data_IF_987171305948
#
_entry.id   IF_987171305948
#
_cell.length_a   1.000
_cell.length_b   1.000
_cell.length_c   1.000
_cell.angle_alpha   90.00
_cell.angle_beta   90.00
_cell.angle_gamma   90.00
#
_symmetry.space_group_name_H-M   'P 1'
#
loop_
_entity.id
_entity.type
_entity.pdbx_description
1 polymer ?
#
# COMPACT_ATOMS: atom_id res chain seq x y z
N UNK A 1 -2.92 -34.96 -24.20
CA UNK A 1 -2.06 -35.20 -23.51
C UNK A 1 -3.14 -35.01 -21.63
N UNK A 2 -3.41 -36.22 -21.26
CA UNK A 2 -4.17 -35.91 -19.87
C UNK A 2 -3.21 -36.31 -18.88
N UNK A 3 -3.27 -35.09 -18.02
CA UNK A 3 -2.70 -34.78 -16.95
C UNK A 3 -3.44 -34.29 -16.02
N UNK A 4 -4.43 -35.58 -15.30
CA UNK A 4 -4.78 -35.69 -13.61
C UNK A 4 -5.32 -34.70 -13.22
N UNK A 5 -6.58 -34.51 -12.98
CA UNK A 5 -7.68 -33.65 -12.01
C UNK A 5 -7.29 -34.72 -10.84
N UNK A 6 -7.01 -34.47 -9.81
CA UNK A 6 -7.11 -34.83 -8.05
C UNK A 6 -6.60 -34.02 -7.09
N UNK A 7 -7.48 -32.72 -6.54
CA UNK A 7 -7.35 -32.07 -5.61
C UNK A 7 -8.45 -31.48 -5.05
N UNK A 8 -9.22 -32.26 -3.80
CA UNK A 8 -10.17 -31.82 -3.31
C UNK A 8 -9.84 -30.43 -2.84
N UNK A 9 -11.01 -29.47 -3.08
CA UNK A 9 -11.05 -28.29 -1.79
C UNK A 9 -9.97 -27.74 -0.96
N UNK A 10 -9.07 -27.59 -0.90
CA UNK A 10 -7.80 -27.07 -0.36
C UNK A 10 -8.16 -25.67 -0.47
N UNK A 11 -9.08 -25.25 1.46
CA UNK A 11 -9.30 -23.42 1.72
C UNK A 11 -7.73 -22.71 1.23
N UNK A 12 -8.19 -21.41 0.87
CA UNK A 12 -6.96 -20.94 0.73
C UNK A 12 -6.10 -19.95 2.19
N UNK A 13 -6.56 -20.56 2.92
CA UNK A 13 -6.00 -21.05 4.43
C UNK A 13 -5.61 -21.78 4.49
N UNK A 14 -5.40 -22.85 4.17
CA UNK A 14 -4.50 -24.17 3.86
C UNK A 14 -3.53 -23.74 2.96
N UNK A 15 -3.77 -23.23 1.89
CA UNK A 15 -2.65 -22.74 0.80
C UNK A 15 -1.93 -22.12 1.53
N UNK A 16 -1.88 -20.95 2.46
CA UNK A 16 -1.40 -20.12 2.77
C UNK A 16 -0.50 -20.61 4.10
N UNK A 17 -1.24 -21.22 4.62
CA UNK A 17 -0.35 -22.20 5.47
C UNK A 17 0.31 -23.42 5.18
N UNK A 18 0.40 -23.88 4.00
CA UNK A 18 1.23 -24.91 3.74
C UNK A 18 2.32 -24.69 2.81
N UNK A 19 1.92 -23.32 2.38
CA UNK A 19 3.09 -22.49 1.62
C UNK A 19 4.25 -21.98 2.42
N UNK A 20 4.02 -21.44 3.61
CA UNK A 20 4.38 -20.74 4.39
C UNK A 20 4.74 -21.88 5.49
N UNK A 21 4.29 -23.16 5.31
CA UNK A 21 5.02 -24.16 6.22
C UNK A 21 5.88 -24.48 5.22
N UNK A 22 5.62 -24.79 3.85
CA UNK A 22 6.83 -25.35 2.59
C UNK A 22 8.14 -24.56 2.47
N UNK A 23 7.57 -22.99 2.82
CA UNK A 23 8.47 -22.56 2.27
C UNK A 23 9.45 -22.00 3.49
N UNK A 24 8.76 -21.94 4.57
CA UNK A 24 9.78 -22.15 6.30
C UNK A 24 10.66 -23.37 5.55
N UNK A 25 10.03 -24.46 5.40
CA UNK A 25 10.60 -25.43 5.32
C UNK A 25 12.11 -25.36 4.65
N UNK A 26 11.70 -24.95 2.94
CA UNK A 26 12.78 -24.61 2.11
C UNK A 26 13.56 -23.51 2.57
N UNK A 27 13.39 -22.43 3.37
CA UNK A 27 14.20 -21.58 3.94
C UNK A 27 15.23 -22.22 5.10
N UNK A 28 14.47 -23.16 5.86
CA UNK A 28 15.38 -23.94 7.05
C UNK A 28 16.35 -24.67 6.18
N UNK A 29 15.96 -25.30 4.93
CA UNK A 29 16.54 -26.36 4.24
C UNK A 29 17.87 -25.86 3.58
N UNK A 30 18.05 -24.69 2.97
CA UNK A 30 18.97 -24.20 2.62
C UNK A 30 19.24 -23.13 3.21
N UNK A 31 19.28 -22.91 4.77
CA UNK A 31 20.16 -21.85 5.05
C UNK A 31 21.29 -22.84 5.53
N UNK A 32 22.17 -22.66 4.85
CA UNK A 32 23.87 -23.16 5.50
C UNK A 32 23.92 -22.61 6.85
N UNK A 33 24.12 -23.78 8.15
CA UNK A 33 24.60 -23.95 8.96
C UNK A 33 25.64 -22.70 9.27
N UNK A 34 24.99 -21.36 9.13
CA UNK A 34 25.81 -20.25 9.54
C UNK A 34 25.74 -19.98 11.17
N UNK A 35 27.10 -19.91 11.89
CA UNK A 35 27.22 -19.62 13.27
C UNK A 35 26.91 -18.35 13.29
N UNK A 36 25.35 -17.94 13.65
CA UNK A 36 25.00 -16.68 13.89
C UNK A 36 25.41 -16.42 15.40
N UNK A 37 26.13 -16.85 15.90
CA UNK A 37 27.02 -16.39 17.09
C UNK A 37 27.91 -15.67 16.84
N UNK A 38 29.03 -15.73 15.56
CA UNK A 38 30.13 -15.29 15.27
C UNK A 38 30.16 -14.08 14.12
N UNK A 39 29.01 -13.96 13.47
CA UNK A 39 28.43 -12.87 12.44
C UNK A 39 28.60 -11.41 13.05
N UNK A 40 29.14 -10.49 11.82
CA UNK A 40 29.47 -9.52 12.42
C UNK A 40 27.72 -8.56 12.14
N UNK A 41 27.37 -7.77 13.30
CA UNK A 41 26.17 -7.31 13.31
C UNK A 41 25.65 -6.35 12.01
N UNK A 42 26.38 -5.94 11.40
CA UNK A 42 25.90 -5.35 10.31
C UNK A 42 25.40 -5.81 9.14
N UNK A 43 26.24 -7.68 9.33
CA UNK A 43 25.90 -9.11 8.28
C UNK A 43 24.64 -9.40 8.68
N UNK A 44 24.10 -9.44 9.67
CA UNK A 44 23.28 -10.12 10.97
C UNK A 44 22.07 -8.76 10.09
N UNK A 45 21.89 -7.56 10.28
CA UNK A 45 20.91 -7.21 10.40
C UNK A 45 20.33 -7.02 8.82
N UNK A 46 21.29 -7.23 7.58
CA UNK A 46 21.04 -6.90 6.61
C UNK A 46 20.67 -8.10 5.90
N UNK A 47 21.11 -9.41 6.38
CA UNK A 47 20.40 -11.05 6.18
C UNK A 47 19.60 -11.19 6.58
N UNK A 48 18.75 -10.65 8.03
CA UNK A 48 17.53 -10.29 8.19
C UNK A 48 16.64 -9.93 7.52
N UNK A 49 17.40 -8.58 7.85
CA UNK A 49 15.90 -7.57 6.31
C UNK A 49 15.46 -8.25 5.01
N UNK A 50 17.35 -8.51 4.63
CA UNK A 50 17.00 -9.20 3.22
C UNK A 50 15.96 -10.30 3.44
N UNK A 51 15.77 -11.39 4.21
CA UNK A 51 14.84 -12.20 4.42
C UNK A 51 13.48 -12.37 4.45
N UNK A 52 13.12 -10.83 5.74
CA UNK A 52 12.14 -10.14 5.03
C UNK A 52 11.37 -9.75 3.83
N UNK A 53 12.21 -8.94 3.52
CA UNK A 53 11.80 -8.23 1.58
C UNK A 53 11.56 -9.69 0.65
N UNK A 54 12.81 -10.76 1.24
CA UNK A 54 12.63 -12.21 0.57
C UNK A 54 10.54 -12.33 0.63
N UNK A 55 10.73 -12.81 1.92
CA UNK A 55 9.42 -13.50 2.50
C UNK A 55 8.40 -12.33 1.93
N UNK A 56 8.53 -10.99 2.03
CA UNK A 56 7.59 -10.19 1.61
C UNK A 56 6.97 -10.18 0.08
N UNK A 57 8.07 -10.49 -0.78
CA UNK A 57 7.93 -10.30 -2.07
C UNK A 57 7.50 -11.81 -2.28
N UNK A 58 8.07 -12.59 -1.76
CA UNK A 58 7.13 -14.31 -2.00
C UNK A 58 4.90 -14.27 -1.91
N UNK A 59 4.89 -13.71 -0.33
CA UNK A 59 3.68 -13.14 -0.03
C UNK A 59 3.03 -12.63 -1.59
N UNK A 60 3.64 -11.70 -1.69
CA UNK A 60 2.85 -10.89 -3.00
C UNK A 60 2.82 -11.34 -4.14
N UNK A 61 4.02 -12.11 -4.45
CA UNK A 61 3.85 -12.59 -5.84
C UNK A 61 2.82 -13.78 -5.93
N UNK A 62 2.65 -14.73 -4.77
CA UNK A 62 1.71 -15.51 -4.49
C UNK A 62 0.33 -15.19 -4.97
N UNK A 63 0.15 -14.12 -4.31
CA UNK A 63 -1.23 -12.81 -4.22
C UNK A 63 -1.77 -12.39 -6.14
N UNK A 64 -0.71 -12.05 -6.40
CA UNK A 64 -0.56 -11.35 -7.65
C UNK A 64 -0.67 -12.79 -8.89
N UNK A 65 0.18 -13.89 -8.57
CA UNK A 65 -0.22 -14.51 -9.19
C UNK A 65 -1.81 -15.53 -9.38
N UNK A 66 -2.32 -15.63 -8.09
CA UNK A 66 -3.65 -16.10 -8.17
C UNK A 66 -4.77 -14.70 -8.58
N UNK A 67 -4.55 -13.90 -8.73
CA UNK A 67 -5.06 -12.36 -9.55
C UNK A 67 -5.26 -12.89 -10.90
N UNK A 68 -3.80 -13.05 -11.56
CA UNK A 68 -3.59 -13.30 -13.35
C UNK A 68 -4.03 -14.55 -13.52
N UNK A 69 -4.33 -15.61 -12.58
CA UNK A 69 -4.81 -16.92 -13.28
C UNK A 69 -6.22 -16.83 -13.35
N UNK A 70 -6.99 -15.95 -12.03
CA UNK A 70 -8.45 -15.78 -12.40
C UNK A 70 -8.84 -14.70 -12.73
N UNK A 71 -7.91 -14.57 -14.07
CA UNK A 71 -8.24 -12.94 -14.43
C UNK A 71 -10.00 -12.88 -15.36
N UNK A 72 -10.45 -12.19 -14.60
CA UNK A 72 -12.01 -11.88 -14.97
C UNK A 72 -12.58 -10.35 -15.68
N UNK A 73 -12.09 -9.49 -13.99
CA UNK A 73 -12.98 -8.16 -14.05
C UNK A 73 -11.48 -7.26 -14.23
N UNK A 74 -10.85 -7.07 -15.98
CA UNK A 74 -9.75 -6.29 -15.68
C UNK A 74 -9.66 -5.12 -14.73
N UNK A 75 -11.01 -4.27 -14.78
CA UNK A 75 -10.93 -3.26 -14.36
C UNK A 75 -10.67 -3.13 -12.85
N UNK A 76 -10.96 -4.22 -12.19
CA UNK A 76 -10.92 -4.22 -11.09
C UNK A 76 -9.51 -4.87 -10.25
N UNK A 77 -9.37 -6.30 -11.08
CA UNK A 77 -8.06 -6.54 -10.72
C UNK A 77 -6.96 -5.91 -11.09
N UNK A 78 -6.39 -5.28 -12.16
CA UNK A 78 -5.32 -3.83 -12.12
C UNK A 78 -5.36 -3.23 -10.88
N UNK A 79 -6.52 -2.37 -10.55
CA UNK A 79 -6.27 -1.84 -9.31
C UNK A 79 -5.56 -2.19 -8.10
N UNK A 80 -6.29 -3.73 -7.43
CA UNK A 80 -5.86 -4.41 -6.50
C UNK A 80 -4.19 -4.72 -7.06
N UNK A 81 -3.80 -5.02 -8.14
CA UNK A 81 -2.56 -5.40 -8.05
C UNK A 81 -1.69 -4.31 -8.22
N UNK A 82 -2.03 -3.24 -8.34
CA UNK A 82 -1.49 -2.32 -8.31
C UNK A 82 -1.42 -1.61 -6.08
N UNK A 83 -2.00 -2.22 -5.70
CA UNK A 83 -2.19 -1.67 -4.47
C UNK A 83 -1.29 -2.84 -3.49
N UNK A 84 -1.54 -3.95 -4.03
CA UNK A 84 -0.73 -4.99 -3.04
C UNK A 84 1.12 -5.12 -3.21
N UNK A 85 1.46 -4.38 -4.51
CA UNK A 85 2.50 -3.81 -4.74
C UNK A 85 3.04 -2.71 -3.94
N UNK A 86 2.29 -2.16 -3.25
CA UNK A 86 2.92 -1.13 -2.24
C UNK A 86 3.50 -2.01 -0.45
N UNK A 87 3.30 -3.00 -0.36
CA UNK A 87 4.11 -4.02 0.52
C UNK A 87 5.47 -4.15 0.15
N UNK A 88 6.01 -4.75 -1.14
CA UNK A 88 6.98 -5.37 -1.27
C UNK A 88 7.89 -3.88 -1.81
N UNK A 89 7.05 -3.33 -2.54
CA UNK A 89 7.69 -1.78 -2.64
C UNK A 89 8.94 -1.23 -1.27
N UNK A 90 7.69 -1.18 -0.24
CA UNK A 90 8.29 -0.21 0.72
C UNK A 90 9.48 -1.17 1.52
N UNK A 91 9.23 -2.66 1.34
CA UNK A 91 10.43 -3.70 1.57
C UNK A 91 11.91 -3.12 1.12
N UNK A 92 11.69 -3.21 -0.24
CA UNK A 92 13.04 -3.29 -1.24
C UNK A 92 13.13 -2.17 -1.11
N UNK A 93 12.53 -0.46 -0.57
CA UNK A 93 13.03 0.60 -0.53
C UNK A 93 13.94 0.71 0.71
N UNK A 94 13.24 -0.05 1.98
CA UNK A 94 13.92 0.26 3.38
C UNK A 94 15.43 -0.57 3.01
N UNK A 95 15.21 -1.86 2.26
CA UNK A 95 16.42 -2.83 2.70
C UNK A 95 17.34 -1.63 1.54
N UNK A 96 16.96 -1.19 0.34
CA UNK A 96 18.16 -0.45 -0.60
C UNK A 96 19.04 0.83 0.58
N UNK A 97 17.93 1.31 1.74
CA UNK A 97 18.67 2.39 2.68
C UNK A 97 19.03 1.77 3.21
N UNK A 98 19.18 0.42 3.81
CA UNK A 98 19.95 -0.68 4.73
C UNK A 98 21.27 -0.35 4.10
N UNK A 99 21.17 -1.13 2.72
CA UNK A 99 22.47 -1.12 1.97
C UNK A 99 23.18 -0.23 1.68
N UNK A 100 22.77 0.73 1.19
CA UNK A 100 23.53 2.30 1.22
C UNK A 100 23.10 3.43 2.42
N UNK A 101 23.23 2.69 3.75
CA UNK A 101 23.16 3.89 4.92
C UNK A 101 24.54 5.21 4.90
N UNK A 102 25.43 5.10 4.36
CA UNK A 102 26.09 5.92 4.06
C UNK A 102 25.73 6.96 2.37
N UNK A 103 24.63 6.41 1.89
CA UNK A 103 24.10 7.43 0.23
C UNK A 103 24.06 8.77 0.92
N UNK A 104 24.15 9.50 -0.30
CA UNK A 104 23.84 11.05 -0.05
C UNK A 104 22.34 11.20 0.71
N UNK A 105 22.18 12.64 1.34
CA UNK A 105 21.03 12.75 1.78
C UNK A 105 19.83 12.89 0.49
N UNK A 106 20.13 13.29 -1.22
CA UNK A 106 19.53 13.41 -1.91
C UNK A 106 18.82 12.34 -2.57
N UNK A 107 19.60 10.83 -2.16
CA UNK A 107 19.47 9.83 -2.36
C UNK A 107 17.98 8.96 -1.71
N UNK A 108 18.28 9.20 -0.24
CA UNK A 108 17.21 9.25 0.79
C UNK A 108 15.74 9.89 0.12
N UNK A 109 16.23 11.31 0.31
CA UNK A 109 14.72 11.94 0.02
C UNK A 109 14.31 11.31 -1.22
N UNK A 110 15.05 10.73 -2.19
CA UNK A 110 14.56 10.26 -3.53
C UNK A 110 13.58 9.32 -3.27
N UNK A 111 13.90 7.85 -2.75
CA UNK A 111 13.75 7.07 -1.88
C UNK A 111 11.90 7.30 -1.14
N UNK A 112 12.44 8.21 -0.38
CA UNK A 112 11.09 8.73 0.44
C UNK A 112 9.87 9.47 -0.87
N UNK A 113 10.45 10.03 -1.80
CA UNK A 113 9.47 10.40 -2.60
C UNK A 113 9.03 9.76 -3.47
N UNK A 114 9.68 8.51 -3.72
CA UNK A 114 8.93 7.11 -4.64
C UNK A 114 7.60 6.37 -3.63
N UNK A 115 8.50 6.21 -2.55
CA UNK A 115 6.92 5.80 -1.45
C UNK A 115 5.60 6.66 -1.21
N UNK A 116 6.32 8.14 -1.35
CA UNK A 116 5.46 9.05 -1.01
C UNK A 116 4.18 9.24 -2.19
N UNK A 117 4.93 9.64 -3.52
CA UNK A 117 4.12 9.33 -4.80
C UNK A 117 3.88 7.86 -4.91
N UNK A 118 3.94 6.73 -4.46
CA UNK A 118 3.67 5.13 -4.56
C UNK A 118 1.72 5.66 -3.84
N UNK A 119 2.28 6.00 -2.92
CA UNK A 119 1.16 6.02 -2.07
C UNK A 119 -0.10 7.05 -2.36
N UNK A 120 -0.16 8.14 -2.99
CA UNK A 120 -0.60 8.47 -3.77
C UNK A 120 -1.29 7.95 -5.22
N UNK A 121 -0.78 7.27 -6.07
CA UNK A 121 -1.07 6.19 -6.96
C UNK A 121 -1.98 5.34 -6.21
N UNK A 122 -1.75 4.60 -4.82
CA UNK A 122 -2.39 3.56 -4.52
C UNK A 122 -3.66 4.25 -4.25
N UNK A 123 -3.72 5.21 -3.44
CA UNK A 123 -5.23 5.88 -3.19
C UNK A 123 -6.24 6.50 -4.27
N UNK A 124 -5.70 6.54 -5.39
CA UNK A 124 -6.44 6.62 -6.22
C UNK A 124 -6.81 5.48 -7.02
N UNK A 125 -6.83 4.25 -7.05
CA UNK A 125 -6.04 2.97 -7.73
C UNK A 125 -7.52 2.61 -6.50
N UNK A 126 -7.18 2.40 -5.44
CA UNK A 126 -8.60 2.54 -4.03
C UNK A 126 -9.67 3.36 -4.57
N UNK A 127 -9.54 4.18 -4.64
CA UNK A 127 -10.92 4.92 -5.29
C UNK A 127 -11.72 4.36 -6.70
N UNK A 128 -10.59 4.12 -7.72
CA UNK A 128 -11.08 3.69 -8.79
C UNK A 128 -11.67 1.90 -8.89
N UNK A 129 -11.05 1.63 -7.76
CA UNK A 129 -12.07 0.05 -7.26
C UNK A 129 -13.06 0.14 -6.88
N UNK A 130 -13.13 0.99 -6.18
CA UNK A 130 -14.42 1.45 -5.20
C UNK A 130 -15.44 1.55 -6.47
N UNK A 131 -15.11 2.88 -7.08
CA UNK A 131 -16.09 2.89 -8.57
C UNK A 131 -16.59 1.60 -9.52
N UNK A 132 -15.45 0.93 -9.48
CA UNK A 132 -15.53 -0.44 -10.15
C UNK A 132 -16.63 -1.19 -9.57
N UNK A 133 -16.70 -1.62 -7.88
CA UNK A 133 -17.28 -2.73 -7.88
C UNK A 133 -18.73 -1.54 -7.26
N UNK A 134 -19.30 -0.91 -7.62
CA UNK A 134 -20.70 -0.07 -7.61
C UNK A 134 -21.09 -0.09 -9.35
N UNK A 135 -20.24 -0.65 -10.38
CA UNK A 135 -20.22 -0.86 -11.55
C UNK A 135 -20.46 0.53 -12.09
N UNK A 136 -20.07 1.73 -11.43
CA UNK A 136 -20.34 2.88 -12.00
C UNK A 136 -19.49 3.46 -13.05
N UNK A 137 -19.79 3.27 -14.29
CA UNK A 137 -18.80 3.79 -15.60
C UNK A 137 -19.15 5.55 -15.64
N UNK A 138 -17.97 6.59 -15.36
CA UNK A 138 -18.03 7.64 -15.86
C UNK A 138 -18.02 7.70 -17.06
N UNK A 139 -17.26 7.25 -17.73
CA UNK A 139 -17.11 7.03 -19.39
C UNK A 139 -18.27 6.59 -19.55
N UNK A 140 -19.83 5.82 -19.43
CA UNK A 140 -20.76 5.84 -20.14
C UNK A 140 -22.00 6.80 -19.67
N UNK A 141 -21.63 7.31 -18.54
CA UNK A 141 -22.97 7.93 -18.16
C UNK A 141 -23.94 7.50 -17.68
N UNK A 142 -23.80 6.34 -17.36
CA UNK A 142 -25.07 5.29 -16.69
C UNK A 142 -24.65 5.04 -15.24
N UNK A 143 -25.17 6.02 -14.72
CA UNK A 143 -25.68 6.08 -13.36
C UNK A 143 -26.45 5.33 -13.17
N UNK A 144 -26.77 4.36 -12.35
CA UNK A 144 -28.09 3.19 -12.07
C UNK A 144 -28.86 4.16 -11.25
N UNK A 145 -30.00 4.09 -11.92
CA UNK A 145 -31.48 5.39 -11.36
C UNK A 145 -31.74 5.03 -10.15
N UNK A 146 -31.27 3.87 -9.32
CA UNK A 146 -31.10 3.77 -8.30
C UNK A 146 -30.10 4.57 -7.31
N UNK A 147 -29.52 4.77 -7.87
CA UNK A 147 -28.40 6.13 -6.97
C UNK A 147 -28.36 7.24 -7.17
N UNK A 148 -29.18 7.52 -8.30
CA UNK A 148 -29.76 8.83 -8.65
C UNK A 148 -30.64 9.69 -7.37
N UNK A 149 -29.82 10.67 -6.36
CA UNK A 149 -30.83 11.69 -5.83
C UNK A 149 -30.55 11.69 -4.25
N UNK A 150 -29.41 10.14 -4.07
CA UNK A 150 -29.01 10.29 -2.41
C UNK A 150 -28.27 11.52 -2.12
N UNK A 151 -28.36 12.22 -1.03
CA UNK A 151 -27.67 13.30 -0.50
C UNK A 151 -26.47 13.19 0.11
N UNK A 152 -25.32 13.97 -0.30
CA UNK A 152 -24.05 13.80 0.39
C UNK A 152 -24.11 15.10 1.43
N UNK A 153 -24.25 14.57 2.37
CA UNK A 153 -23.33 15.22 3.25
C UNK A 153 -21.84 15.82 3.71
N UNK A 154 -21.63 17.04 3.51
CA UNK A 154 -20.36 17.60 3.56
C UNK A 154 -19.93 17.55 5.19
N UNK A 155 -19.37 17.11 5.56
CA UNK A 155 -18.61 17.25 6.76
C UNK A 155 -17.57 18.42 6.74
N UNK A 156 -17.02 19.48 7.80
CA UNK A 156 -16.46 20.45 7.71
C UNK A 156 -14.68 20.01 7.30
N UNK A 157 -14.38 20.73 7.02
CA UNK A 157 -13.79 22.36 6.75
C UNK A 157 -14.55 22.37 5.23
N UNK A 158 -14.99 21.13 4.53
CA UNK A 158 -15.20 21.72 3.15
C UNK A 158 -16.23 22.18 2.79
N UNK A 159 -17.42 22.58 3.76
CA UNK A 159 -18.53 23.02 3.68
C UNK A 159 -17.74 24.75 3.69
N UNK A 160 -16.64 25.05 3.87
CA UNK A 160 -16.81 26.83 3.65
C UNK A 160 -16.40 26.25 1.88
N UNK A 161 -16.18 25.84 1.18
CA UNK A 161 -16.03 25.95 -0.40
C UNK A 161 -16.83 24.94 -1.19
N UNK A 162 -17.97 23.98 -0.69
CA UNK A 162 -19.24 23.67 -1.10
C UNK A 162 -20.44 23.73 -0.46
N UNK A 163 -21.37 23.72 -1.32
CA UNK A 163 -22.71 23.80 -0.22
C UNK A 163 -22.76 22.35 0.50
N UNK A 164 -23.64 22.49 2.01
CA UNK A 164 -23.62 21.49 3.11
C UNK A 164 -24.12 19.99 2.56
N UNK A 165 -25.16 20.53 1.35
CA UNK A 165 -25.64 19.08 1.00
C UNK A 165 -25.73 19.30 -1.00
N UNK A 166 -25.41 18.27 -1.52
CA UNK A 166 -25.16 18.49 -2.66
C UNK A 166 -26.01 17.06 -2.75
N UNK A 167 -27.03 17.00 -4.08
CA UNK A 167 -27.12 15.39 -4.46
C UNK A 167 -26.00 14.86 -5.29
N UNK A 168 -26.44 13.73 -5.07
CA UNK A 168 -25.36 12.42 -5.87
C UNK A 168 -25.50 12.53 -7.34
N UNK A 169 -24.95 13.63 -7.49
CA UNK A 169 -24.95 13.91 -9.65
C UNK A 169 -23.73 13.02 -9.86
N UNK A 170 -23.25 12.68 -11.38
CA UNK A 170 -22.37 12.57 -12.04
C UNK A 170 -21.40 13.74 -11.81
N UNK A 171 -21.76 14.87 -11.71
CA UNK A 171 -20.35 16.01 -11.35
C UNK A 171 -19.75 15.71 -10.23
N UNK A 172 -20.50 15.32 -9.02
CA UNK A 172 -20.23 15.11 -7.92
C UNK A 172 -19.31 14.16 -8.24
N UNK A 173 -19.55 12.67 -8.72
CA UNK A 173 -18.61 11.92 -8.60
C UNK A 173 -17.61 11.90 -9.36
N UNK A 174 -17.93 12.97 -10.37
CA UNK A 174 -16.36 13.29 -11.42
C UNK A 174 -15.25 14.38 -10.16
N UNK A 175 -15.79 15.05 -9.77
CA UNK A 175 -15.27 15.91 -9.12
C UNK A 175 -14.54 15.40 -8.04
N UNK A 176 -14.97 14.54 -6.93
CA UNK A 176 -14.35 13.64 -6.37
C UNK A 176 -13.00 13.19 -6.55
N UNK A 177 -13.66 12.24 -7.77
CA UNK A 177 -12.08 11.54 -8.55
C UNK A 177 -11.13 12.69 -9.06
N UNK A 178 -10.96 13.70 -9.62
CA UNK A 178 -10.52 15.03 -9.72
C UNK A 178 -9.82 14.97 -9.02
N UNK A 179 -10.25 15.37 -7.26
CA UNK A 179 -9.66 16.06 -5.90
C UNK A 179 -8.64 14.66 -5.96
N UNK A 180 -8.94 13.59 -6.28
CA UNK A 180 -8.20 12.05 -5.70
C UNK A 180 -6.68 12.23 -6.80
N UNK A 181 -6.93 12.98 -8.22
CA UNK A 181 -6.18 12.75 -9.14
C UNK A 181 -5.31 13.67 -8.96
N UNK A 182 -6.09 15.10 -8.59
CA UNK A 182 -4.79 16.37 -8.47
C UNK A 182 -3.75 15.83 -7.09
N UNK A 183 -3.72 15.17 -6.16
CA UNK A 183 -3.03 14.45 -5.34
C UNK A 183 -1.91 13.89 -5.96
N UNK A 184 -2.31 13.01 -6.83
CA UNK A 184 -1.47 12.11 -7.76
C UNK A 184 -0.90 12.85 -8.19
N UNK A 185 -0.90 13.90 -8.83
CA UNK A 185 -0.12 14.72 -10.40
C UNK A 185 0.76 15.86 -9.35
N UNK A 186 0.43 16.47 -8.30
CA UNK A 186 0.92 17.64 -7.45
C UNK A 186 2.45 16.60 -6.68
N UNK A 187 1.75 15.64 -5.87
CA UNK A 187 3.02 14.97 -5.40
C UNK A 187 4.33 14.69 -6.07
N UNK A 188 4.59 13.81 -7.01
CA UNK A 188 5.60 13.36 -8.04
C UNK A 188 5.76 15.24 -8.08
N UNK A 189 4.91 15.98 -8.91
CA UNK A 189 5.71 17.21 -9.15
C UNK A 189 6.17 18.11 -8.24
N UNK A 190 5.75 18.45 -7.25
CA UNK A 190 6.30 18.79 -5.23
C UNK A 190 7.59 17.93 -5.50
N UNK A 191 7.69 16.82 -5.32
CA UNK A 191 8.83 16.27 -5.50
C UNK A 191 10.15 16.18 -5.99
N UNK A 192 10.05 16.45 -6.98
CA UNK A 192 10.59 16.57 -8.29
C UNK A 192 11.46 17.91 -8.22
N UNK A 193 10.44 18.59 -7.83
CA UNK A 193 10.92 20.41 -7.48
C UNK A 193 11.46 20.34 -6.37
N UNK A 194 11.75 20.08 -5.17
CA UNK A 194 12.14 19.62 -3.91
C UNK A 194 13.01 19.14 -4.14
N UNK A 195 13.55 18.08 -4.83
CA UNK A 195 14.85 17.33 -5.53
C UNK A 195 15.85 18.19 -6.00
N UNK A 196 15.18 19.45 -7.07
CA UNK A 196 16.14 20.02 -7.33
C UNK A 196 16.71 21.01 -7.07
N UNK A 197 15.55 22.06 -6.08
CA UNK A 197 15.76 22.77 -5.44
C UNK A 197 16.96 22.69 -4.30
N UNK A 198 17.04 21.43 -3.81
CA UNK A 198 17.89 21.02 -2.70
C UNK A 198 19.57 20.69 -3.55
N UNK A 199 19.54 19.85 -4.86
CA UNK A 199 20.64 20.03 -5.57
C UNK A 199 21.46 21.53 -5.95
N UNK A 200 20.21 22.03 -6.18
CA UNK A 200 20.78 23.95 -6.59
C UNK A 200 20.86 24.70 -5.29
N UNK A 201 20.88 24.30 -4.14
CA UNK A 201 21.03 24.79 -2.88
C UNK A 201 20.50 25.91 -2.05
N UNK A 202 19.16 25.96 -2.77
CA UNK A 202 18.14 27.02 -2.79
C UNK A 202 17.20 26.87 -1.89
N UNK A 203 16.89 25.54 -1.56
CA UNK A 203 16.00 24.85 -0.30
C UNK A 203 16.36 25.83 0.58
N UNK A 204 15.43 26.64 0.88
CA UNK A 204 14.98 27.74 2.49
C UNK A 204 14.16 27.14 3.29
N UNK A 205 13.99 27.39 4.80
CA UNK A 205 13.20 26.91 5.13
C UNK A 205 11.45 27.64 4.96
N UNK A 206 11.81 28.66 4.28
CA UNK A 206 10.04 29.47 4.25
C UNK A 206 9.75 28.08 3.11
N UNK A 207 10.49 27.86 2.35
CA UNK A 207 10.06 26.84 0.76
C UNK A 207 9.50 25.09 1.12
N UNK A 208 10.79 25.22 1.96
CA UNK A 208 9.97 24.01 2.61
C UNK A 208 8.58 23.72 3.02
N UNK A 209 8.72 24.80 4.25
CA UNK A 209 7.30 24.92 4.80
C UNK A 209 5.81 25.38 3.44
N UNK A 210 6.15 25.81 2.77
CA UNK A 210 5.59 26.10 1.79
C UNK A 210 4.99 24.72 0.77
N UNK A 211 5.76 23.91 0.83
CA UNK A 211 5.98 22.50 0.00
C UNK A 211 4.81 22.00 0.98
N UNK A 212 5.61 21.47 1.81
CA UNK A 212 4.81 21.53 3.58
C UNK A 212 3.09 20.83 3.39
N UNK A 213 3.04 22.29 3.42
CA UNK A 213 1.38 23.06 3.38
C UNK A 213 0.83 23.05 2.34
N UNK A 214 0.97 22.91 0.87
CA UNK A 214 0.50 22.19 -0.12
C UNK A 214 0.37 21.03 -0.29
N UNK A 215 1.24 19.96 -0.21
CA UNK A 215 1.38 18.56 -0.01
C UNK A 215 -0.12 18.29 1.06
N UNK A 216 -0.09 18.44 2.50
CA UNK A 216 -0.95 17.91 3.14
C UNK A 216 -2.32 18.91 2.99
N UNK A 217 -2.43 20.02 2.16
CA UNK A 217 -3.98 20.22 1.51
C UNK A 217 -4.03 19.36 0.52
N UNK A 218 -3.63 18.91 -0.04
CA UNK A 218 -3.43 18.17 -1.33
C UNK A 218 -3.87 16.23 -1.16
N UNK A 219 -3.15 16.34 0.14
CA UNK A 219 -3.46 14.92 0.75
C UNK A 219 -4.71 14.83 1.88
N UNK A 220 -5.13 15.50 1.92
CA UNK A 220 -6.02 16.19 3.36
C UNK A 220 -7.16 16.06 2.06
N UNK A 221 -7.71 16.50 0.81
CA UNK A 221 -8.55 16.77 0.00
C UNK A 221 -8.85 15.43 -0.67
N UNK A 222 -7.72 14.80 -0.91
CA UNK A 222 -7.75 13.23 -1.59
C UNK A 222 -7.92 12.17 -0.94
N UNK A 223 -7.85 12.57 0.71
CA UNK A 223 -8.37 11.89 1.51
C UNK A 223 -9.90 11.98 1.94
N UNK A 224 -10.27 13.33 1.85
CA UNK A 224 -11.55 13.83 2.23
C UNK A 224 -12.06 13.11 1.19
N UNK A 225 -12.00 13.39 -0.19
CA UNK A 225 -13.05 12.82 -1.11
C UNK A 225 -13.54 10.95 -0.83
N UNK A 226 -12.22 10.25 -0.90
CA UNK A 226 -12.25 8.64 -0.42
C UNK A 226 -13.18 8.81 0.59
N UNK A 227 -13.23 9.41 1.81
CA UNK A 227 -13.84 9.80 2.98
C UNK A 227 -15.59 9.58 2.47
N UNK A 228 -15.87 10.90 1.88
CA UNK A 228 -17.07 11.03 1.45
C UNK A 228 -17.60 10.16 0.72
N UNK A 229 -16.90 9.92 -0.32
CA UNK A 229 -17.47 8.59 -1.26
C UNK A 229 -17.80 7.52 -0.66
N UNK A 230 -16.93 6.74 0.45
CA UNK A 230 -17.37 5.69 1.40
C UNK A 230 -18.52 6.39 2.20
N UNK A 231 -18.51 7.37 2.82
CA UNK A 231 -19.91 7.27 3.35
C UNK A 231 -21.45 7.52 2.43
N UNK A 232 -21.26 7.90 1.61
CA UNK A 232 -22.37 7.87 0.71
C UNK A 232 -22.55 6.45 0.17
N UNK A 233 -21.66 6.00 0.07
CA UNK A 233 -21.90 4.06 -0.41
C UNK A 233 -21.72 3.03 0.44
N UNK A 234 -21.61 3.39 1.41
CA UNK A 234 -20.99 2.17 2.55
C UNK A 234 -22.03 1.03 2.95
N UNK A 235 -23.51 1.55 2.48
CA UNK A 235 -24.01 0.18 2.21
C UNK A 235 -24.15 -0.69 0.78
N UNK A 236 -23.57 -0.10 0.29
CA UNK A 236 -23.42 -0.67 -1.54
C UNK A 236 -22.04 -1.69 -1.08
N UNK A 237 -21.40 -1.02 -0.59
CA UNK A 237 -20.13 -1.31 -0.59
C UNK A 237 -19.88 -2.53 0.55
N UNK A 238 -20.58 -2.63 2.00
CA UNK A 238 -20.72 -3.14 2.79
C UNK A 238 -20.29 -4.91 2.19
N UNK A 239 -20.61 -5.49 1.16
CA UNK A 239 -20.23 -6.98 0.84
C UNK A 239 -18.59 -6.97 0.54
N UNK A 240 -18.25 -5.78 0.19
CA UNK A 240 -16.71 -5.86 -0.21
C UNK A 240 -15.78 -5.30 0.78
N UNK A 241 -16.13 -5.54 2.10
CA UNK A 241 -15.30 -5.01 3.63
C UNK A 241 -14.11 -3.85 2.93
N UNK A 242 -14.55 -2.43 2.48
CA UNK A 242 -13.91 -1.70 1.95
C UNK A 242 -12.80 -0.76 2.95
N UNK A 243 -13.54 -0.95 4.41
CA UNK A 243 -12.65 -0.41 5.43
C UNK A 243 -11.68 -1.31 5.71
N UNK A 244 -11.70 -2.60 6.17
CA UNK A 244 -10.17 -3.88 6.11
C UNK A 244 -9.63 -3.13 4.51
N UNK A 245 -9.56 -3.10 3.57
CA UNK A 245 -9.04 -2.96 2.18
C UNK A 245 -8.25 -1.42 2.06
N UNK A 246 -8.90 -0.37 3.04
CA UNK A 246 -8.49 0.74 2.60
C UNK A 246 -7.24 0.46 4.28
N UNK A 247 -7.67 0.57 5.17
CA UNK A 247 -7.12 0.33 6.20
C UNK A 247 -5.35 -0.71 5.89
N UNK A 248 -5.47 -1.25 5.14
CA UNK A 248 -4.66 -2.10 4.66
C UNK A 248 -3.11 -1.28 4.10
N UNK A 249 -3.57 -0.52 3.42
CA UNK A 249 -3.60 0.88 3.04
C UNK A 249 -2.59 1.84 3.53
N UNK A 250 -3.72 2.48 4.37
CA UNK A 250 -3.54 3.53 5.32
C UNK A 250 -2.38 3.25 6.27
N UNK A 251 -2.64 2.00 6.83
CA UNK A 251 -1.95 0.92 7.97
C UNK A 251 -0.60 1.08 7.77
N UNK A 252 -0.08 0.82 6.68
CA UNK A 252 1.26 0.90 6.17
C UNK A 252 2.23 2.01 6.16
N UNK A 253 1.89 3.19 5.80
CA UNK A 253 1.72 4.69 5.68
C UNK A 253 1.52 5.24 7.62
N UNK A 254 0.76 5.16 8.16
CA UNK A 254 0.35 5.27 9.73
C UNK A 254 1.35 4.50 10.76
N UNK A 255 1.64 3.02 10.23
CA UNK A 255 2.79 2.86 11.55
C UNK A 255 4.34 3.30 10.58
N UNK A 256 4.61 3.25 9.73
CA UNK A 256 6.08 4.05 9.19
C UNK A 256 5.91 5.45 9.56
N UNK A 257 4.81 6.50 9.53
CA UNK A 257 5.31 7.38 10.14
C UNK A 257 5.23 7.32 11.63
N UNK A 258 4.43 6.84 12.61
CA UNK A 258 4.21 7.16 13.85
C UNK A 258 5.86 6.45 14.22
N UNK A 259 6.60 5.33 13.52
CA UNK A 259 7.47 4.64 14.43
C UNK A 259 8.80 5.73 13.96
N UNK A 260 8.50 6.70 12.54
CA UNK A 260 9.37 7.38 12.51
C UNK A 260 10.05 8.48 13.58
N UNK A 261 8.61 9.50 14.14
CA UNK A 261 8.51 9.99 15.52
C UNK A 261 8.79 9.71 16.83
N UNK A 262 8.90 8.07 16.65
CA UNK A 262 9.03 7.50 17.92
C UNK A 262 10.49 7.37 18.18
N UNK A 263 10.97 6.98 17.39
CA UNK A 263 12.75 6.69 17.20
C UNK A 263 13.39 8.03 17.14
N UNK A 264 12.90 9.03 16.64
CA UNK A 264 13.31 10.72 16.43
C UNK A 264 13.04 11.03 17.75
N UNK A 265 11.83 10.80 18.89
CA UNK A 265 11.63 11.33 20.29
C UNK A 265 12.67 10.43 21.37
N UNK A 266 13.30 9.13 20.68
CA UNK A 266 14.37 8.25 21.15
C UNK A 266 15.43 8.60 20.65
N UNK A 267 15.71 9.32 20.33
CA UNK A 267 16.86 9.89 19.71
C UNK A 267 17.20 11.56 20.65
N UNK A 268 16.21 11.76 20.58
CA UNK A 268 15.69 13.60 21.06
C UNK A 268 16.24 13.90 22.92
N UNK A 269 16.23 12.35 23.56
CA UNK A 269 16.00 11.79 24.99
C UNK A 269 17.42 11.05 25.60
N UNK A 270 18.26 10.91 24.35
CA UNK A 270 19.67 10.40 24.15
C UNK A 270 19.75 9.21 24.68
N UNK A 271 18.80 7.81 24.16
CA UNK A 271 18.64 6.41 24.24
C UNK A 271 19.68 5.83 23.27
N UNK A 272 19.42 6.97 22.38
CA UNK A 272 19.88 6.38 20.85
C UNK A 272 21.29 7.27 20.53
N UNK A 273 22.41 6.79 21.65
CA UNK A 273 23.87 7.28 21.69
C UNK A 273 24.49 6.60 20.34
N UNK A 274 25.69 7.48 19.64
CA UNK A 274 26.35 7.80 18.80
C UNK A 274 27.79 7.19 19.32
N UNK A 275 27.82 5.48 19.44
CA UNK A 275 28.99 5.22 20.42
C UNK A 275 30.19 5.20 19.54
N UNK A 276 30.10 5.41 18.36
CA UNK A 276 31.37 5.97 17.46
C UNK A 276 31.21 7.37 16.42
N UNK A 277 32.04 8.15 16.38
CA UNK A 277 32.80 9.57 15.97
C UNK A 277 32.74 9.81 14.34
N UNK A 278 32.10 8.38 13.69
CA UNK A 278 31.40 8.46 12.21
C UNK A 278 30.01 8.20 11.86
N UNK A 279 29.42 7.46 12.64
CA UNK A 279 28.02 7.51 12.69
C UNK A 279 27.23 8.53 13.59
N UNK A 280 26.57 9.30 12.59
CA UNK A 280 25.87 10.49 13.48
C UNK A 280 23.92 9.66 13.42
N UNK A 281 24.12 10.39 14.57
CA UNK A 281 22.48 9.81 15.22
C UNK A 281 21.44 9.23 14.11
N UNK A 282 21.48 10.45 13.19
CA UNK A 282 20.36 10.08 12.27
C UNK A 282 20.44 9.04 11.59
N UNK A 283 21.84 8.39 11.21
CA UNK A 283 21.79 7.49 10.18
C UNK A 283 21.16 6.06 10.76
N UNK A 284 21.51 6.07 12.67
CA UNK A 284 21.31 4.81 13.19
C UNK A 284 20.02 4.93 13.23
N UNK A 285 19.08 6.11 13.38
CA UNK A 285 17.57 6.25 13.46
C UNK A 285 16.84 5.45 11.95
N UNK A 286 17.08 6.26 11.15
CA UNK A 286 17.33 5.73 9.69
C UNK A 286 17.29 4.04 9.42
N UNK A 287 18.62 3.85 9.74
CA UNK A 287 19.19 2.05 9.62
C UNK A 287 17.39 1.40 10.55
N UNK A 288 17.39 1.95 11.82
CA UNK A 288 16.59 1.21 12.59
C UNK A 288 15.38 1.32 12.17
N UNK A 289 14.92 2.79 11.91
CA UNK A 289 13.20 2.29 10.77
C UNK A 289 13.18 1.78 10.17
N UNK A 290 13.82 1.56 8.97
CA UNK A 290 14.47 0.53 7.96
C UNK A 290 14.05 -0.62 8.30
N UNK A 291 15.15 -0.78 9.45
CA UNK A 291 14.09 -2.56 9.50
C UNK A 291 13.46 -2.73 10.26
N UNK A 292 12.45 -1.56 10.77
CA UNK A 292 11.42 -1.95 11.30
C UNK A 292 10.36 -2.55 10.45
N UNK A 293 10.21 -1.48 9.36
CA UNK A 293 9.84 -2.03 7.56
C UNK A 293 10.24 -2.79 7.47
N UNK A 294 11.19 -3.34 7.05
CA UNK A 294 10.93 -4.43 6.76
C UNK A 294 10.20 -5.56 7.56
N UNK A 295 10.55 -5.75 8.89
CA UNK A 295 9.48 -6.40 9.63
C UNK A 295 7.84 -6.73 9.07
N UNK A 296 7.61 -5.24 9.25
CA UNK A 296 6.17 -4.96 9.37
C UNK A 296 5.62 -5.41 7.87
N UNK A 297 6.32 -5.24 6.42
CA UNK A 297 5.79 -5.56 5.37
C UNK A 297 5.81 -6.90 4.99
N UNK A 298 6.75 -7.66 5.79
CA UNK A 298 5.85 -9.02 5.99
C UNK A 298 4.67 -9.48 6.46
N UNK A 299 3.96 -8.69 7.69
CA UNK A 299 3.06 -8.54 8.30
C UNK A 299 2.15 -7.81 7.34
N UNK A 300 1.95 -7.08 6.93
CA UNK A 300 1.33 -6.20 5.83
C UNK A 300 1.01 -6.97 4.37
N UNK A 301 2.06 -7.78 3.78
CA UNK A 301 1.77 -9.04 2.70
C UNK A 301 0.49 -9.94 3.36
N UNK A 302 0.54 -10.29 4.36
CA UNK A 302 0.16 -11.45 5.12
C UNK A 302 -1.44 -10.78 5.06
N UNK A 303 -1.44 -9.55 5.61
CA UNK A 303 -2.90 -9.16 5.60
C UNK A 303 -3.39 -8.44 4.18
N UNK A 304 -2.58 -8.20 3.71
CA UNK A 304 -2.72 -7.80 1.90
C UNK A 304 -3.71 -9.62 1.30
N UNK A 305 -3.12 -10.76 1.93
CA UNK A 305 -3.87 -11.81 0.68
C UNK A 305 -5.47 -11.94 1.40
N UNK A 306 -5.73 -11.52 3.09
CA UNK A 306 -7.12 -11.49 3.35
C UNK A 306 -7.95 -10.48 2.82
N UNK A 307 -6.92 -9.60 2.73
CA UNK A 307 -8.46 -7.99 2.84
C UNK A 307 -8.41 -8.13 1.01
N UNK A 308 -7.63 -8.58 -0.02
CA UNK A 308 -7.98 -8.73 -1.53
C UNK A 308 -7.47 -10.48 -1.77
N UNK A 309 -8.33 -11.02 -0.85
CA UNK A 309 -8.75 -12.63 -1.90
C UNK A 309 -9.30 -12.97 -3.01
N UNK A 310 -9.15 -14.04 -3.66
CA UNK A 310 -9.17 -13.93 -5.33
C UNK A 310 -10.63 -14.70 -5.26
N UNK A 311 -11.40 -15.08 -4.11
CA UNK A 311 -12.85 -16.03 -3.97
C UNK A 311 -13.86 -15.45 -5.06
N UNK A 312 -13.73 -14.06 -4.83
CA UNK A 312 -14.93 -13.19 -5.80
C UNK A 312 -15.05 -13.74 -7.09
N UNK A 313 -13.60 -14.01 -7.67
CA UNK A 313 -13.25 -14.21 -9.36
C UNK A 313 -13.47 -15.37 -9.43
N UNK A 314 -12.90 -16.50 -8.47
CA UNK A 314 -13.09 -17.90 -8.62
C UNK A 314 -14.36 -18.41 -9.09
N UNK A 315 -15.10 -17.72 -8.51
CA UNK A 315 -16.74 -18.29 -8.75
C UNK A 315 -17.31 -18.83 -9.76
N UNK A 316 -17.23 -18.88 -10.91
CA UNK A 316 -17.42 -19.57 -12.22
C UNK A 316 -16.99 -20.54 -12.46
N UNK A 317 -15.70 -21.44 -11.87
CA UNK A 317 -15.11 -22.87 -12.07
C UNK A 317 -15.52 -23.52 -11.11
N UNK A 318 -15.98 -22.61 -9.54
CA UNK A 318 -16.54 -23.67 -8.52
C UNK A 318 -18.52 -23.75 -8.98
N UNK A 319 -18.76 -23.14 -9.60
CA UNK A 319 -19.98 -23.32 -10.16
C UNK A 319 -20.69 -23.71 -11.19
N UNK A 320 -19.59 -24.03 -12.35
CA UNK A 320 -19.15 -25.06 -13.19
C UNK A 320 -18.61 -26.19 -12.58
N UNK A 321 -17.93 -26.38 -11.65
CA UNK A 321 -17.31 -28.02 -11.29
C UNK A 321 -19.16 -28.14 -10.22
N UNK A 322 -19.56 -27.66 -9.62
CA UNK A 322 -21.04 -28.00 -9.57
C UNK A 322 -21.84 -28.47 -9.70
N UNK A 323 -22.05 -27.66 -11.17
CA UNK A 323 -22.94 -28.13 -12.74
C UNK A 323 -22.52 -29.30 -13.05
N UNK A 324 -21.12 -29.51 -13.07
CA UNK A 324 -20.53 -30.53 -14.05
C UNK A 324 -20.74 -32.28 -12.90
N UNK A 325 -20.75 -31.81 -11.48
CA UNK A 325 -21.21 -33.00 -10.76
C UNK A 325 -23.11 -32.96 -10.67
N UNK A 326 -23.35 -32.13 -11.14
CA UNK A 326 -25.28 -32.57 -10.94
C UNK A 326 -25.58 -33.36 -12.57
N UNK A 327 -24.58 -33.20 -13.33
CA UNK A 327 -25.09 -34.17 -14.67
C UNK A 327 -24.27 -35.13 -15.26
N UNK A 328 -23.50 -35.28 -13.92
CA UNK A 328 -23.45 -36.83 -13.86
C UNK A 328 -24.15 -37.73 -12.99
#
# INVERSE_FOLDING_TARGET
MKVVALCPSLDASEFSSLSLQRFCLHICSHLPTMDFATMDRRTLTLLGSGSCVMLSMHFTLQLVSQHLFYWKNPKEQKAILIIILMAPLYALDSFVGLVDIQGSKAFFTFLDSVKECYEALVIAKFLALMYSYLNISISKSIVPDEIKGREIHHSFPMTLFQPRTVHLDHRTLKQLKYWTWQFVVIRPICSIFMIVLQLLGLYTTWISWTFTIILNISVSLALYSLVVFYHVFAKELAPHKPLSKFLCIKGIVFFCFWQGIVLEILAAIGIIRSHHFWLDVEHIQEALQNVLVCIEMVIFSVIQQYAYHVSPYSGDIASKLKMDKKTQ
#
